data_IF_856844328062
#
_entry.id   IF_856844328062
#
_cell.length_a   1.000
_cell.length_b   1.000
_cell.length_c   1.000
_cell.angle_alpha   90.00
_cell.angle_beta   90.00
_cell.angle_gamma   90.00
#
_symmetry.space_group_name_H-M   'P 1'
#
loop_
_entity.id
_entity.type
_entity.pdbx_description
1 polymer ?
#
# COMPACT_ATOMS: atom_id res chain seq x y z
N UNK A 1 1.25 -6.12 7.26
CA UNK A 1 1.61 -4.72 8.57
C UNK A 1 1.69 -3.32 8.09
N UNK A 2 3.32 -3.00 7.57
CA UNK A 2 3.42 -1.90 7.18
C UNK A 2 2.46 -1.01 6.22
N UNK A 3 1.87 -1.53 5.22
CA UNK A 3 0.55 -1.32 4.65
C UNK A 3 -0.05 -0.26 5.51
N UNK A 4 -0.90 -1.44 6.02
CA UNK A 4 -1.80 -0.89 6.96
C UNK A 4 -1.38 0.50 8.10
N UNK A 5 -0.03 0.26 8.37
CA UNK A 5 0.59 1.26 9.36
C UNK A 5 0.99 2.94 8.64
N UNK A 6 1.32 2.12 7.19
CA UNK A 6 1.21 3.53 6.02
C UNK A 6 -0.43 4.45 5.93
N UNK A 7 -1.11 3.31 5.34
CA UNK A 7 -2.26 3.91 5.55
C UNK A 7 -3.18 4.69 6.47
N UNK A 8 -2.34 4.42 7.77
CA UNK A 8 -3.01 4.94 9.00
C UNK A 8 -2.76 6.09 9.20
N UNK A 9 -0.89 6.63 8.81
CA UNK A 9 0.06 7.65 9.04
C UNK A 9 -0.86 8.73 7.62
N UNK A 10 -1.17 8.45 6.54
CA UNK A 10 -1.76 8.65 5.63
C UNK A 10 -3.40 9.72 5.77
N UNK A 11 -3.74 8.81 5.91
CA UNK A 11 -5.40 9.08 6.21
C UNK A 11 -5.93 9.88 7.26
N UNK A 12 -5.19 9.08 7.98
CA UNK A 12 -5.76 9.73 9.67
C UNK A 12 -4.69 10.40 11.01
N UNK A 13 -3.50 11.31 10.36
CA UNK A 13 -2.74 11.66 10.83
C UNK A 13 -2.82 12.34 12.44
N UNK A 14 -4.13 12.96 12.51
CA UNK A 14 -4.74 13.07 13.90
C UNK A 14 -4.51 12.16 14.81
N UNK A 15 -4.90 11.17 14.80
CA UNK A 15 -5.15 9.90 15.47
C UNK A 15 -3.73 9.23 16.51
N UNK A 16 -2.73 9.20 16.02
CA UNK A 16 -1.37 8.99 16.43
C UNK A 16 -0.09 10.04 16.85
N UNK A 17 0.14 9.68 18.01
CA UNK A 17 1.26 10.22 18.30
C UNK A 17 2.74 9.88 17.84
N UNK A 18 2.75 8.53 17.42
CA UNK A 18 3.94 8.28 16.98
C UNK A 18 3.55 6.97 15.81
N UNK A 19 3.98 6.48 14.73
CA UNK A 19 3.65 4.90 14.14
C UNK A 19 5.14 4.67 13.42
N UNK A 20 5.29 3.16 14.21
CA UNK A 20 6.13 2.20 13.43
C UNK A 20 5.51 1.16 12.46
N UNK A 21 6.36 1.44 10.77
CA UNK A 21 6.22 1.40 9.57
C UNK A 21 7.28 0.34 9.40
N UNK A 22 7.25 -0.55 9.49
CA UNK A 22 8.52 -2.13 9.05
C UNK A 22 8.40 -2.81 7.80
N UNK A 23 9.19 -3.08 6.78
CA UNK A 23 9.18 -3.67 5.27
C UNK A 23 7.56 -3.41 4.94
N UNK A 24 7.27 -2.15 5.26
CA UNK A 24 5.92 -2.03 4.00
C UNK A 24 5.65 -2.06 2.49
N UNK A 25 4.70 -2.39 2.22
CA UNK A 25 4.25 -1.75 0.37
C UNK A 25 3.44 -0.60 0.86
N UNK A 26 4.19 0.24 0.56
CA UNK A 26 3.94 2.01 0.10
C UNK A 26 3.60 2.59 -1.44
N UNK A 27 3.92 2.07 -2.11
CA UNK A 27 3.46 1.89 -3.38
C UNK A 27 2.92 0.99 -4.38
N UNK A 28 1.57 0.89 -3.97
CA UNK A 28 0.48 -0.14 -4.63
C UNK A 28 0.16 0.46 -6.38
N UNK A 29 1.00 1.34 -7.29
CA UNK A 29 1.22 1.36 -8.63
C UNK A 29 2.24 0.18 -9.09
N UNK A 30 3.15 0.04 -7.88
CA UNK A 30 4.96 -0.81 -8.80
C UNK A 30 4.79 -1.41 -7.86
N UNK A 31 4.05 -1.94 -6.98
CA UNK A 31 4.49 -2.94 -5.32
C UNK A 31 5.12 -4.26 -6.52
N UNK A 32 3.92 -4.47 -7.50
CA UNK A 32 4.45 -5.93 -8.15
C UNK A 32 5.41 -6.11 -9.16
N UNK A 33 5.98 -5.17 -9.09
CA UNK A 33 7.65 -4.50 -10.04
C UNK A 33 8.73 -5.20 -9.28
N UNK A 34 8.62 -4.79 -8.02
CA UNK A 34 9.54 -5.09 -7.09
C UNK A 34 9.67 -6.15 -5.90
N UNK A 35 10.91 -6.67 -6.07
CA UNK A 35 11.21 -8.14 -5.27
C UNK A 35 10.16 -9.08 -5.24
N UNK A 36 9.85 -10.14 -4.79
CA UNK A 36 8.67 -10.67 -4.40
C UNK A 36 7.05 -9.97 -4.16
N UNK A 37 7.11 -8.96 -4.69
CA UNK A 37 5.59 -8.14 -4.82
C UNK A 37 4.77 -8.65 -5.44
N UNK A 38 4.94 -9.24 -6.60
CA UNK A 38 4.54 -9.97 -7.86
C UNK A 38 3.70 -11.42 -7.17
N UNK A 39 4.09 -12.01 -5.89
CA UNK A 39 3.51 -13.22 -5.23
C UNK A 39 2.54 -12.83 -4.66
N UNK A 40 1.93 -11.05 -4.53
CA UNK A 40 1.14 -11.02 -3.51
C UNK A 40 -0.41 -10.31 -4.22
N UNK A 41 -0.31 -10.48 -5.78
CA UNK A 41 -1.37 -9.66 -6.50
C UNK A 41 -2.67 -11.17 -6.39
N UNK A 42 -2.97 -11.56 -5.66
CA UNK A 42 -3.86 -12.83 -5.24
C UNK A 42 -4.14 -12.09 -4.81
N UNK A 43 -4.15 -10.92 -3.86
CA UNK A 43 -4.50 -10.31 -2.61
C UNK A 43 -4.94 -9.30 -2.35
N UNK A 44 -4.15 -8.40 -3.12
CA UNK A 44 -4.29 -6.75 -3.75
C UNK A 44 -4.55 -6.30 -5.04
N UNK A 45 -4.50 -7.32 -5.82
CA UNK A 45 -5.43 -7.01 -7.55
C UNK A 45 -4.21 -7.04 -8.41
N UNK A 46 -4.02 -6.41 -10.00
CA UNK A 46 -3.24 -6.35 -10.53
C UNK A 46 -3.37 -4.67 -10.87
N UNK A 47 -2.10 -3.98 -10.34
CA UNK A 47 -2.13 -2.29 -10.57
C UNK A 47 -2.27 -2.08 -11.83
N UNK A 48 -2.05 -3.20 -13.15
CA UNK A 48 -1.72 -2.48 -14.49
C UNK A 48 -2.98 -2.65 -15.37
N UNK A 49 -3.99 -2.90 -14.74
CA UNK A 49 -5.77 -3.68 -14.81
C UNK A 49 -6.55 -2.76 -14.21
N UNK A 50 -7.52 -2.88 -14.41
CA UNK A 50 -8.95 -1.90 -14.20
C UNK A 50 -8.68 -2.26 -12.21
N UNK A 51 -8.40 -2.94 -11.97
CA UNK A 51 -8.30 -3.12 -10.49
C UNK A 51 -7.43 -2.00 -9.77
N UNK A 52 -6.79 -0.88 -10.54
CA UNK A 52 -5.93 -0.02 -10.49
C UNK A 52 -6.62 1.64 -9.73
N UNK A 53 -7.86 1.12 -10.31
CA UNK A 53 -9.24 2.35 -9.56
C UNK A 53 -9.60 2.19 -7.97
N UNK A 54 -9.25 0.63 -7.53
CA UNK A 54 -9.20 0.52 -5.93
C UNK A 54 -7.84 0.79 -5.22
N UNK A 55 -7.53 0.30 -5.96
CA UNK A 55 -5.79 0.32 -5.42
C UNK A 55 -5.45 1.67 -4.89
N UNK A 56 -5.42 2.97 -6.17
CA UNK A 56 -4.61 4.09 -5.71
C UNK A 56 -5.85 4.53 -4.59
N UNK A 57 -6.86 4.07 -4.29
CA UNK A 57 -7.63 4.27 -2.83
C UNK A 57 -7.26 4.28 -1.60
N UNK A 58 -6.21 3.45 -1.63
CA UNK A 58 -5.34 3.19 -0.49
C UNK A 58 -3.73 2.82 -0.84
N UNK A 59 -3.61 3.37 -1.50
CA UNK A 59 -1.81 3.23 -2.05
C UNK A 59 -1.48 4.47 -0.93
N UNK A 60 -0.68 4.40 -0.05
CA UNK A 60 -0.02 5.61 0.63
C UNK A 60 0.91 6.61 0.02
N UNK A 61 1.84 6.06 -0.89
CA UNK A 61 2.39 6.89 -1.76
C UNK A 61 1.50 7.62 -2.75
N UNK A 62 0.57 7.89 -3.31
CA UNK A 62 -0.28 8.39 -3.75
C UNK A 62 -1.48 9.14 -3.11
#
# INVERSE_FOLDING_TARGET
>A
GGLLMGNMYTMRPDLWGAIHCAVPLLDMKRYHTLLAGASWMAEYGDPDTDDWEFLQKFSPYH
#
